data_IF_224258859444
#
_entry.id   IF_224258859444
#
_cell.length_a   1.000
_cell.length_b   1.000
_cell.length_c   1.000
_cell.angle_alpha   90.00
_cell.angle_beta   90.00
_cell.angle_gamma   90.00
#
_symmetry.space_group_name_H-M   'P 1'
#
loop_
_entity.id
_entity.type
_entity.pdbx_description
1 polymer ?
#
# COMPACT_ATOMS: atom_id res chain seq x y z
N UNK A 1 11.39 3.14 -21.41
CA UNK A 1 9.49 4.10 -21.26
C UNK A 1 8.89 3.39 -20.81
N UNK A 2 8.41 3.06 -19.25
CA UNK A 2 7.54 2.93 -18.89
C UNK A 2 6.09 3.51 -19.32
N UNK A 3 5.11 2.77 -20.21
CA UNK A 3 4.37 3.48 -20.52
C UNK A 3 2.84 3.21 -19.31
N UNK A 4 2.78 3.99 -18.46
CA UNK A 4 2.16 3.87 -17.48
C UNK A 4 0.32 3.92 -17.84
N UNK A 5 0.24 2.88 -17.66
CA UNK A 5 -1.99 3.00 -18.57
C UNK A 5 -2.36 3.51 -17.66
N UNK A 6 -2.40 4.71 -17.23
CA UNK A 6 -3.50 5.52 -16.39
C UNK A 6 -4.09 4.63 -16.47
N UNK A 7 -5.34 4.06 -15.67
CA UNK A 7 -6.86 3.39 -15.55
C UNK A 7 -7.54 4.45 -15.07
N UNK A 8 -8.70 4.86 -15.51
CA UNK A 8 -9.53 6.07 -15.13
C UNK A 8 -9.70 5.74 -13.68
N UNK A 9 -8.57 6.99 -13.02
CA UNK A 9 -8.43 6.95 -11.90
C UNK A 9 -9.94 7.34 -10.43
N UNK A 10 -10.86 7.06 -11.40
CA UNK A 10 -12.21 7.29 -10.72
C UNK A 10 -12.67 6.31 -9.72
N UNK A 11 -12.01 4.91 -9.91
CA UNK A 11 -12.89 4.00 -9.06
C UNK A 11 -11.76 3.86 -7.82
N UNK A 12 -10.79 3.99 -8.09
CA UNK A 12 -9.24 3.50 -7.32
C UNK A 12 -8.81 4.85 -6.77
N UNK A 13 -9.79 5.63 -6.29
CA UNK A 13 -9.57 7.07 -5.26
C UNK A 13 -9.56 6.75 -3.77
N UNK A 14 -9.08 5.35 -3.56
CA UNK A 14 -8.97 4.79 -2.18
C UNK A 14 -7.86 6.02 -1.38
N UNK A 15 -8.67 6.14 -0.45
CA UNK A 15 -7.76 7.44 0.47
C UNK A 15 -6.37 6.39 1.12
N UNK A 16 -5.84 6.89 0.44
CA UNK A 16 -4.14 6.09 0.84
C UNK A 16 -3.86 6.54 2.89
N UNK A 17 -3.87 5.30 3.11
CA UNK A 17 -4.02 5.55 4.65
C UNK A 17 -2.20 5.66 5.24
N UNK A 18 -2.01 6.02 6.51
CA UNK A 18 -0.93 6.08 7.23
C UNK A 18 -0.28 4.75 7.60
N UNK A 19 1.10 4.75 7.21
CA UNK A 19 1.61 3.20 7.18
C UNK A 19 2.04 2.68 8.95
N UNK A 20 1.53 3.29 9.79
CA UNK A 20 1.51 3.30 10.95
C UNK A 20 0.63 3.40 12.23
N UNK A 21 -0.22 3.79 11.07
CA UNK A 21 -1.67 4.11 11.99
C UNK A 21 -2.81 3.74 10.81
N UNK A 22 -2.76 2.57 10.57
CA UNK A 22 -3.74 2.52 9.54
C UNK A 22 -5.18 3.23 9.47
N UNK A 23 -6.02 4.02 10.74
CA UNK A 23 -7.07 4.23 10.86
C UNK A 23 -6.80 5.77 10.10
N UNK A 24 -5.46 6.14 10.00
CA UNK A 24 -5.68 7.74 9.51
C UNK A 24 -5.39 8.08 8.20
N UNK A 25 -5.81 8.95 7.64
CA UNK A 25 -5.40 9.29 6.28
C UNK A 25 -3.74 9.77 6.39
N UNK A 26 -2.88 9.14 5.33
CA UNK A 26 -1.24 9.77 5.14
C UNK A 26 -1.57 11.45 4.85
N UNK A 27 -0.61 11.99 6.26
CA UNK A 27 -0.37 13.80 6.03
C UNK A 27 1.08 13.97 6.22
N UNK A 28 1.47 14.98 5.32
CA UNK A 28 2.48 15.56 5.16
C UNK A 28 2.92 16.28 6.70
N UNK A 29 2.44 16.48 7.68
CA UNK A 29 1.83 17.36 9.36
C UNK A 29 2.30 16.47 10.03
N UNK A 30 2.14 15.27 10.10
CA UNK A 30 2.47 13.98 10.59
C UNK A 30 3.26 13.90 11.58
N UNK A 31 3.35 13.48 12.93
CA UNK A 31 4.86 13.85 14.06
C UNK A 31 5.68 12.83 13.40
N UNK A 32 5.26 11.56 12.88
CA UNK A 32 6.10 10.29 12.84
C UNK A 32 6.05 10.55 11.21
N UNK A 33 7.49 10.75 10.92
CA UNK A 33 8.03 10.47 9.33
C UNK A 33 7.87 9.08 8.38
N UNK A 34 8.01 8.27 9.43
CA UNK A 34 7.85 6.54 8.95
C UNK A 34 6.47 6.10 8.63
N UNK A 35 5.16 7.15 9.10
CA UNK A 35 3.98 6.57 8.84
C UNK A 35 3.44 7.45 7.54
N UNK A 36 4.65 7.94 6.40
CA UNK A 36 4.46 8.52 5.43
C UNK A 36 5.66 8.39 4.53
N UNK A 37 5.25 8.30 2.94
CA UNK A 37 6.51 7.72 1.65
C UNK A 37 6.58 9.51 1.29
N UNK A 38 7.02 10.10 1.64
CA UNK A 38 7.95 11.35 0.53
C UNK A 38 7.93 11.34 -0.68
N UNK A 39 7.86 11.91 -1.73
CA UNK A 39 8.80 11.89 -3.09
C UNK A 39 9.92 11.83 -3.24
N UNK A 40 10.57 12.96 -2.14
CA UNK A 40 12.05 13.38 -1.68
C UNK A 40 12.85 12.37 -1.38
N UNK A 41 11.93 10.98 -0.47
CA UNK A 41 12.69 9.95 0.16
C UNK A 41 13.48 9.30 -0.77
N UNK A 42 14.79 9.16 0.14
CA UNK A 42 15.83 8.15 -1.21
C UNK A 42 15.27 6.96 -1.08
N UNK A 43 15.53 5.89 -1.90
CA UNK A 43 15.09 4.96 -2.38
C UNK A 43 14.62 3.70 -0.81
N UNK A 44 15.83 3.61 -0.44
CA UNK A 44 16.47 2.74 0.23
C UNK A 44 15.32 2.91 1.90
N UNK A 45 15.05 4.12 1.96
CA UNK A 45 14.33 4.40 3.03
C UNK A 45 12.79 3.89 2.79
N UNK A 46 12.24 4.64 1.43
CA UNK A 46 11.25 3.97 0.72
C UNK A 46 10.80 2.55 1.00
N UNK A 47 11.94 1.91 0.93
CA UNK A 47 11.96 0.31 1.06
C UNK A 47 11.46 -0.24 2.07
N UNK A 48 12.72 0.61 3.47
CA UNK A 48 12.45 0.49 4.65
C UNK A 48 10.95 0.53 5.42
N UNK A 49 10.38 1.71 4.86
CA UNK A 49 9.00 2.50 5.70
C UNK A 49 7.99 1.36 4.99
N UNK A 50 8.38 0.86 3.93
CA UNK A 50 7.12 -0.42 3.03
C UNK A 50 7.23 -1.32 4.63
N UNK A 51 8.16 -1.58 4.12
CA UNK A 51 9.05 -3.19 4.97
C UNK A 51 8.18 -3.04 6.20
N UNK A 52 8.07 -2.12 7.11
CA UNK A 52 7.79 -1.61 8.55
C UNK A 52 6.65 -1.09 8.65
N UNK A 53 5.50 -1.33 7.42
CA UNK A 53 4.37 -0.77 7.69
C UNK A 53 3.34 -1.77 8.81
N UNK A 54 3.03 -1.07 9.40
CA UNK A 54 2.03 -1.52 10.48
C UNK A 54 0.67 -2.62 9.43
N UNK A 55 0.63 -4.03 9.24
CA UNK A 55 -0.25 -5.18 8.79
C UNK A 55 -1.14 -5.66 10.08
N UNK A 56 -1.76 -6.04 9.61
CA UNK A 56 -2.46 -7.36 10.71
C UNK A 56 -1.74 -8.86 10.49
N UNK A 57 -1.98 -9.57 11.42
CA UNK A 57 -1.64 -10.40 11.77
C UNK A 57 -1.35 -11.85 10.98
N UNK A 58 -2.46 -11.97 9.86
CA UNK A 58 -2.63 -12.50 8.79
C UNK A 58 -1.76 -12.68 7.65
N UNK A 59 -1.25 -14.05 7.13
CA UNK A 59 -0.29 -14.13 6.28
C UNK A 59 -0.70 -13.94 4.65
N UNK A 60 -2.04 -13.93 4.61
CA UNK A 60 -3.31 -14.36 3.59
C UNK A 60 -2.90 -12.51 2.97
N UNK A 61 -2.97 -13.04 1.28
CA UNK A 61 -3.11 -11.06 1.11
C UNK A 61 -4.22 -11.19 0.08
N UNK A 62 -4.91 -10.48 1.50
CA UNK A 62 -6.46 -9.87 0.43
C UNK A 62 -7.12 -8.53 0.81
N UNK A 63 -7.52 -8.00 -0.05
CA UNK A 63 -8.00 -6.37 -0.31
C UNK A 63 -9.14 -6.49 0.57
N UNK A 64 -9.17 -5.58 1.68
CA UNK A 64 -10.53 -5.42 2.49
C UNK A 64 -10.16 -4.19 3.42
N UNK A 65 -10.49 -3.43 2.66
CA UNK A 65 -10.25 -1.79 3.09
C UNK A 65 -10.80 -1.73 4.50
N UNK A 66 -11.30 -2.18 4.88
CA UNK A 66 -13.01 -1.89 5.82
C UNK A 66 -11.89 -2.81 6.93
N UNK A 67 -12.04 -4.28 7.29
CA UNK A 67 -11.38 -4.82 7.94
C UNK A 67 -9.85 -4.85 8.01
N UNK A 68 -9.07 -4.98 7.14
CA UNK A 68 -7.55 -5.23 6.84
C UNK A 68 -6.93 -3.58 6.04
N UNK A 69 -7.53 -2.22 6.91
CA UNK A 69 -6.81 -1.13 6.26
C UNK A 69 -5.53 -1.46 6.45
N UNK A 70 -4.69 -1.77 6.72
CA UNK A 70 -3.14 -1.51 6.61
C UNK A 70 -2.77 -2.48 5.69
N UNK A 71 -3.23 -3.83 5.03
CA UNK A 71 -2.87 -4.55 3.59
C UNK A 71 -3.14 -4.14 2.25
N UNK A 72 -4.66 -2.98 2.90
CA UNK A 72 -5.07 -2.77 1.43
C UNK A 72 -4.91 -1.79 0.76
N UNK A 73 -4.32 -0.74 1.87
CA UNK A 73 -3.56 0.29 1.57
C UNK A 73 -2.18 0.27 1.03
N UNK A 74 -1.54 -1.11 1.44
CA UNK A 74 -0.29 -1.28 0.60
C UNK A 74 -0.50 -2.35 -1.21
N UNK A 75 -1.81 -3.11 -1.03
CA UNK A 75 -2.60 -3.10 -2.19
C UNK A 75 -2.85 -2.23 -3.20
N UNK A 76 -3.43 -1.23 -2.27
CA UNK A 76 -3.48 0.05 -3.65
C UNK A 76 -2.43 0.98 -3.90
N UNK A 77 -1.50 1.04 -3.28
CA UNK A 77 -0.34 1.88 -3.63
C UNK A 77 0.59 0.99 -4.91
N UNK A 78 0.56 -0.67 -4.50
CA UNK A 78 0.55 -1.60 -5.80
C UNK A 78 0.14 -1.39 -6.65
N UNK A 79 -0.86 -1.61 -6.55
CA UNK A 79 -2.16 -1.25 -7.39
C UNK A 79 -2.27 -0.14 -8.59
N UNK A 80 -1.78 0.57 -8.31
CA UNK A 80 -1.42 2.37 -8.69
C UNK A 80 -0.30 2.50 -9.00
N UNK A 81 0.95 2.23 -8.94
CA UNK A 81 1.84 1.70 -9.54
C UNK A 81 1.98 0.71 -10.97
N UNK A 82 1.22 -0.30 -10.78
CA UNK A 82 1.37 -1.71 -11.68
C UNK A 82 0.53 -1.64 -12.96
N UNK A 83 -0.86 -0.88 -12.35
CA UNK A 83 -1.61 -0.29 -13.01
C UNK A 83 -2.35 -1.64 -13.34
N UNK A 84 -2.71 -2.79 -11.93
CA UNK A 84 -3.35 -3.58 -12.25
C UNK A 84 -4.63 -3.34 -11.03
N UNK A 85 -5.38 -3.84 -11.17
CA UNK A 85 -6.63 -4.49 -10.21
C UNK A 85 -6.20 -4.65 -8.56
N UNK A 86 -6.24 -4.31 -7.27
CA UNK A 86 -6.09 -4.96 -6.08
C UNK A 86 -6.41 -6.61 -6.45
N UNK A 87 -7.45 -6.93 -6.95
CA UNK A 87 -7.86 -8.41 -6.68
C UNK A 87 -7.18 -9.38 -8.14
N UNK A 88 -6.33 -8.77 -8.78
CA UNK A 88 -5.58 -9.10 -9.73
C UNK A 88 -3.89 -9.77 -9.05
N UNK A 89 -4.23 -8.55 -8.26
CA UNK A 89 -2.46 -8.52 -7.44
C UNK A 89 -2.73 -9.68 -6.13
N UNK A 90 -3.51 -9.72 -5.46
CA UNK A 90 -4.02 -10.85 -4.51
C UNK A 90 -3.97 -12.33 -5.48
N UNK A 91 -5.01 -12.63 -6.29
CA UNK A 91 -4.62 -13.50 -7.43
C UNK A 91 -3.17 -13.96 -7.50
N UNK A 92 -2.57 -13.32 -7.79
CA UNK A 92 -0.85 -13.35 -8.44
C UNK A 92 -0.21 -13.63 -6.99
N UNK A 93 -0.45 -13.07 -6.00
CA UNK A 93 0.35 -13.31 -5.00
C UNK A 93 -0.34 -14.31 -3.76
N UNK A 94 -1.16 -14.99 -4.28
CA UNK A 94 -2.25 -15.88 -3.07
C UNK A 94 -1.37 -16.94 -2.89
N UNK A 95 -0.14 -17.22 -3.60
CA UNK A 95 1.05 -18.46 -3.04
C UNK A 95 2.39 -17.99 -2.12
N UNK A 96 2.14 -16.70 -1.90
CA UNK A 96 3.31 -15.95 -0.74
C UNK A 96 2.73 -15.89 0.66
N UNK A 97 3.57 -16.37 1.09
CA UNK A 97 3.85 -16.64 2.86
C UNK A 97 4.26 -15.33 3.59
N UNK A 98 3.48 -14.27 3.77
CA UNK A 98 4.58 -13.11 4.16
C UNK A 98 5.12 -13.22 5.42
N UNK A 99 5.18 -14.11 6.05
CA UNK A 99 5.50 -14.71 7.43
C UNK A 99 6.97 -15.62 7.53
N UNK A 100 7.68 -16.00 6.53
CA UNK A 100 8.98 -16.43 6.47
C UNK A 100 10.02 -15.87 6.34
#
# INVERSE_FOLDING_TARGET
MYKISILSLEDCSSRIRNLRDPMKKMSKSHPDPRGRIEITDEPDVIVEKVKKAVTDCKSEITYDPENRPGVSTLLTMHSLICGLLPEEICEENSLLDTGR
#
